data_IF_315804208676
#
_entry.id   IF_315804208676
#
_cell.length_a   1.000
_cell.length_b   1.000
_cell.length_c   1.000
_cell.angle_alpha   90.00
_cell.angle_beta   90.00
_cell.angle_gamma   90.00
#
_symmetry.space_group_name_H-M   'P 1'
#
loop_
_entity.id
_entity.type
_entity.pdbx_description
1 polymer ?
#
# COMPACT_ATOMS: atom_id res chain seq x y z
N UNK A 1 15.37 14.71 14.39
CA UNK A 1 15.60 13.11 14.33
C UNK A 1 14.52 12.71 14.19
N UNK A 2 13.59 12.20 13.03
CA UNK A 2 12.40 11.93 12.78
C UNK A 2 12.39 10.35 13.61
N UNK A 3 11.20 10.75 14.33
CA UNK A 3 10.56 9.39 15.23
C UNK A 3 9.79 8.24 14.36
N UNK A 4 10.20 7.21 14.74
CA UNK A 4 9.42 6.70 13.62
C UNK A 4 8.38 6.28 13.34
N UNK A 5 7.44 6.39 14.55
CA UNK A 5 6.47 7.20 15.00
C UNK A 5 5.36 7.80 13.99
N UNK A 6 6.22 9.00 13.62
CA UNK A 6 5.59 10.39 12.78
C UNK A 6 5.91 9.76 11.28
N UNK A 7 7.10 8.91 11.32
CA UNK A 7 6.96 8.49 9.40
C UNK A 7 5.84 7.75 9.21
N UNK A 8 5.62 6.74 10.00
CA UNK A 8 4.54 5.78 9.90
C UNK A 8 3.07 6.43 10.05
N UNK A 9 2.69 7.45 10.84
CA UNK A 9 1.41 8.34 10.57
C UNK A 9 1.68 8.76 8.99
N UNK A 10 2.49 9.60 8.68
CA UNK A 10 2.51 10.27 7.30
C UNK A 10 2.52 9.37 6.39
N UNK A 11 3.14 7.82 6.24
CA UNK A 11 3.03 6.67 5.03
C UNK A 11 1.83 6.64 5.30
N UNK A 12 1.01 6.19 6.18
CA UNK A 12 -0.13 5.57 6.13
C UNK A 12 -1.27 6.98 5.62
N UNK A 13 -1.31 8.11 6.18
CA UNK A 13 -1.66 9.18 5.61
C UNK A 13 -1.67 9.27 3.63
N UNK A 14 -0.12 8.99 3.72
CA UNK A 14 -0.32 8.76 2.04
C UNK A 14 -0.45 7.97 1.04
N UNK A 15 -0.90 6.78 2.09
CA UNK A 15 -1.06 5.40 1.37
C UNK A 15 -2.94 5.60 1.32
N UNK A 16 -3.83 6.46 2.00
CA UNK A 16 -4.93 7.01 1.81
C UNK A 16 -5.39 7.88 1.03
N UNK A 17 -4.33 8.38 0.57
CA UNK A 17 -4.88 9.42 -0.06
C UNK A 17 -4.08 9.24 -1.74
N UNK A 18 -3.14 8.32 -1.88
CA UNK A 18 -2.64 7.92 -3.07
C UNK A 18 -3.09 7.03 -3.90
N UNK A 19 -3.69 7.28 -5.20
CA UNK A 19 -4.05 6.10 -6.07
C UNK A 19 -3.08 4.88 -6.10
N UNK A 20 -1.60 4.95 -5.78
CA UNK A 20 -1.22 4.25 -6.42
C UNK A 20 -0.60 4.12 -4.74
N UNK A 21 -1.23 2.99 -4.16
CA UNK A 21 -0.71 2.94 -2.48
C UNK A 21 0.72 2.27 -2.51
N UNK A 22 0.84 1.70 -3.49
CA UNK A 22 2.15 0.53 -4.13
C UNK A 22 3.68 1.50 -3.68
N UNK A 23 3.81 2.63 -4.43
CA UNK A 23 4.64 3.59 -4.47
C UNK A 23 5.27 4.18 -2.76
N UNK A 24 4.88 4.04 -2.06
CA UNK A 24 5.12 4.14 -0.83
C UNK A 24 5.51 2.97 0.15
N UNK A 25 6.36 1.95 -0.72
CA UNK A 25 7.13 1.19 0.02
C UNK A 25 8.52 1.64 -0.57
N UNK A 26 8.67 2.07 -1.49
CA UNK A 26 9.43 2.71 -2.35
C UNK A 26 10.18 3.78 -1.81
N UNK A 27 9.32 4.50 -0.86
CA UNK A 27 10.25 5.53 -0.68
C UNK A 27 11.56 5.94 0.50
N UNK A 28 12.30 6.36 -0.56
CA UNK A 28 13.62 6.61 0.37
C UNK A 28 13.48 6.98 1.68
N UNK A 29 13.00 6.98 2.67
CA UNK A 29 12.62 7.17 4.01
C UNK A 29 12.76 5.74 4.71
N UNK A 30 11.89 5.13 4.06
CA UNK A 30 12.16 3.49 4.13
C UNK A 30 13.55 2.82 4.34
N UNK A 31 13.90 3.36 3.35
CA UNK A 31 15.48 2.73 3.36
C UNK A 31 16.44 3.58 4.03
N UNK A 32 16.06 4.97 4.90
CA UNK A 32 16.96 5.45 5.36
C UNK A 32 17.09 4.50 6.61
N UNK A 33 15.27 3.80 7.28
CA UNK A 33 15.22 3.55 8.77
C UNK A 33 16.09 2.12 8.35
N UNK A 34 16.52 1.53 7.67
CA UNK A 34 17.37 0.22 7.46
C UNK A 34 18.54 1.02 7.46
N UNK A 35 19.34 1.76 7.11
CA UNK A 35 20.25 1.98 6.90
C UNK A 35 20.71 2.63 8.38
N UNK A 36 19.70 2.86 9.24
CA UNK A 36 19.87 3.22 10.93
C UNK A 36 20.20 2.35 12.03
N UNK A 37 19.32 1.32 11.18
CA UNK A 37 19.81 -0.05 11.95
C UNK A 37 21.08 -0.34 11.81
N UNK A 38 21.73 -0.34 10.89
CA UNK A 38 23.48 -0.39 10.71
C UNK A 38 24.44 0.32 11.62
N UNK A 39 23.50 1.69 12.08
CA UNK A 39 24.27 2.57 13.07
C UNK A 39 23.70 2.18 14.32
N UNK A 40 23.20 1.35 15.09
CA UNK A 40 22.74 1.73 16.02
C UNK A 40 23.53 0.12 17.23
N UNK A 41 23.11 0.39 18.31
CA UNK A 41 23.97 -0.56 19.20
C UNK A 41 23.69 -2.24 18.89
N UNK A 42 23.82 -3.45 19.34
CA UNK A 42 23.30 -4.78 19.32
C UNK A 42 22.15 -4.68 20.08
N UNK A 43 22.32 -4.16 21.02
CA UNK A 43 20.84 -4.42 21.83
C UNK A 43 19.57 -3.72 21.54
N UNK A 44 19.90 -2.89 20.92
CA UNK A 44 19.24 -1.86 20.17
C UNK A 44 18.60 -2.03 18.66
N UNK A 45 19.33 -3.01 17.89
CA UNK A 45 19.55 -3.33 17.02
C UNK A 45 18.43 -4.50 16.71
N UNK A 46 18.05 -5.12 17.99
CA UNK A 46 17.38 -6.19 18.01
C UNK A 46 15.42 -5.80 17.52
N UNK A 47 15.28 -4.96 18.81
CA UNK A 47 13.69 -4.57 18.76
C UNK A 47 13.58 -3.43 17.55
N UNK A 48 14.62 -2.60 17.35
CA UNK A 48 14.33 -1.47 16.43
C UNK A 48 13.60 -2.38 15.44
N UNK A 49 14.85 -3.32 14.99
CA UNK A 49 14.49 -4.17 13.65
C UNK A 49 13.49 -4.27 13.45
N UNK A 50 13.23 -5.38 14.57
CA UNK A 50 11.42 -5.76 14.63
C UNK A 50 10.63 -4.60 14.41
N UNK A 51 10.78 -3.53 14.94
CA UNK A 51 9.60 -2.67 14.89
C UNK A 51 9.80 -2.09 13.53
N UNK A 52 11.24 -1.91 12.34
CA UNK A 52 10.77 -1.44 11.09
C UNK A 52 10.28 -2.78 10.11
N UNK A 53 10.59 -3.87 10.72
CA UNK A 53 9.84 -5.08 9.59
C UNK A 53 8.40 -5.05 10.30
N UNK A 54 7.70 -4.69 11.45
CA UNK A 54 6.30 -4.59 12.02
C UNK A 54 5.82 -3.07 11.17
N UNK A 55 6.55 -2.21 11.17
CA UNK A 55 6.21 -1.17 10.01
C UNK A 55 6.02 -1.44 8.72
N UNK A 56 6.65 -2.49 8.09
CA UNK A 56 6.90 -2.97 6.66
C UNK A 56 5.30 -3.53 6.52
N UNK A 57 5.31 -4.54 7.27
CA UNK A 57 4.03 -5.22 7.41
C UNK A 57 2.88 -4.85 7.40
N UNK A 58 2.46 -3.52 8.21
CA UNK A 58 1.59 -2.65 8.14
C UNK A 58 1.13 -1.90 7.06
N UNK A 59 2.26 -1.27 6.93
CA UNK A 59 2.38 -0.87 5.46
C UNK A 59 1.84 -1.70 4.70
N UNK A 60 2.49 -2.77 4.51
CA UNK A 60 2.11 -3.68 2.87
C UNK A 60 0.33 -4.31 3.44
N UNK A 61 -0.46 -4.56 4.19
CA UNK A 61 -1.66 -4.75 4.58
C UNK A 61 -2.29 -3.54 4.37
N UNK A 62 -2.19 -2.93 4.83
CA UNK A 62 -2.69 -1.20 4.34
C UNK A 62 -3.01 -1.15 2.73
N UNK A 63 -1.97 -1.18 2.27
CA UNK A 63 -1.41 -1.33 0.74
C UNK A 63 -2.68 -2.27 0.14
N UNK A 64 -2.65 -3.87 0.39
CA UNK A 64 -3.42 -4.46 0.23
C UNK A 64 -5.03 -4.44 0.27
N UNK A 65 -5.20 -3.65 1.40
CA UNK A 65 -6.62 -3.26 1.99
C UNK A 65 -6.90 -2.45 1.07
N UNK A 66 -6.01 -1.61 0.45
CA UNK A 66 -6.18 -0.39 -0.25
C UNK A 66 -6.52 -0.66 -1.81
N UNK A 67 -5.60 -1.23 -2.10
CA UNK A 67 -5.81 -1.79 -3.61
C UNK A 67 -7.05 -3.00 -3.44
N UNK A 68 -7.66 -3.30 -2.93
CA UNK A 68 -8.51 -4.18 -2.89
C UNK A 68 -9.93 -3.40 -3.53
N UNK A 69 -10.06 -2.19 -2.04
CA UNK A 69 -11.06 -1.35 -2.34
C UNK A 69 -11.51 -0.85 -3.86
N UNK A 70 -9.83 -0.41 -4.45
CA UNK A 70 -9.84 0.01 -5.48
C UNK A 70 -10.21 -0.98 -6.71
N UNK A 71 -10.22 -1.54 -6.79
CA UNK A 71 -10.30 -3.20 -7.96
C UNK A 71 -11.69 -3.24 -7.65
N UNK A 72 -12.24 -3.39 -6.51
CA UNK A 72 -13.83 -3.70 -6.02
C UNK A 72 -14.72 -2.52 -6.83
N UNK A 73 -14.03 -1.16 -6.62
CA UNK A 73 -14.78 -0.17 -7.10
C UNK A 73 -14.80 -0.17 -8.88
N UNK A 74 -13.67 -0.41 -9.74
CA UNK A 74 -13.23 -0.30 -10.78
C UNK A 74 -13.86 -1.49 -11.39
N UNK A 75 -15.36 -2.34 -11.10
CA UNK A 75 -15.52 -3.37 -11.95
C UNK A 75 -17.32 -2.79 -11.94
N UNK A 76 -17.91 -2.48 -12.79
CA UNK A 76 -18.71 -2.22 -13.56
C UNK A 76 -19.53 -2.90 -13.60
N UNK A 77 -20.85 -2.79 -12.99
CA UNK A 77 -21.60 -3.96 -13.02
C UNK A 77 -22.52 -4.16 -14.53
N UNK A 78 -21.85 -5.29 -15.39
CA UNK A 78 -22.42 -5.64 -16.78
C UNK A 78 -24.46 -5.85 -16.49
N UNK A 79 -25.51 -4.96 -16.85
CA UNK A 79 -26.45 -5.44 -16.61
C UNK A 79 -27.34 -6.23 -17.82
N UNK A 80 -27.17 -7.25 -16.97
CA UNK A 80 -27.51 -8.96 -17.87
C UNK A 80 -29.00 -8.72 -18.41
N UNK A 81 -29.87 -7.44 -18.02
CA UNK A 81 -30.98 -7.76 -18.37
C UNK A 81 -31.87 -7.03 -19.85
N UNK A 82 -30.62 -6.32 -20.46
CA UNK A 82 -30.51 -5.82 -21.85
C UNK A 82 -31.10 -6.80 -22.99
N UNK A 83 -32.33 -6.92 -23.77
CA UNK A 83 -32.22 -7.41 -25.08
C UNK A 83 -31.40 -7.20 -25.64
N UNK A 84 -31.03 -8.25 -25.88
CA UNK A 84 -30.00 -9.08 -27.09
C UNK A 84 -29.97 -8.20 -28.44
N UNK A 85 -29.47 -6.91 -28.89
CA UNK A 85 -29.87 -6.20 -30.26
C UNK A 85 -30.05 -7.68 -31.54
N UNK A 86 -31.13 -7.08 -32.17
CA UNK A 86 -30.95 -7.55 -33.36
C UNK A 86 -30.11 -9.01 -34.18
N UNK A 87 -29.67 -9.32 -34.23
CA UNK A 87 -28.84 -9.75 -35.06
C UNK A 87 -28.95 -10.02 -36.53
N UNK A 88 -27.77 -8.67 -37.15
CA UNK A 88 -28.17 -8.17 -38.55
C UNK A 88 -28.43 -9.14 -39.69
N UNK A 89 -29.12 -9.01 -40.96
CA UNK A 89 -29.46 -10.08 -41.46
C UNK A 89 -27.65 -10.22 -42.05
N UNK A 90 -27.40 -11.25 -42.05
CA UNK A 90 -26.12 -11.42 -43.06
C UNK A 90 -26.26 -11.69 -44.62
N UNK A 91 -25.38 -10.84 -45.08
CA UNK A 91 -25.18 -10.85 -46.59
C UNK A 91 -25.66 -11.68 -47.44
#
# INVERSE_FOLDING_TARGET
MQDVDTLKAELLDQIATSETPHDVLKDPRIKQLYGTIATLPIEERAEFGKAVNELKISLEDAIASKKAELEDTNVEQLDVTAPWDTNSTQP
#
